data_IF_355222816487
#
_entry.id   IF_355222816487
#
_cell.length_a   1.000
_cell.length_b   1.000
_cell.length_c   1.000
_cell.angle_alpha   90.00
_cell.angle_beta   90.00
_cell.angle_gamma   90.00
#
_symmetry.space_group_name_H-M   'P 1'
#
loop_
_entity.id
_entity.type
_entity.pdbx_description
1 polymer ?
#
# COMPACT_ATOMS: atom_id res chain seq x y z
N UNK A 1 0.09 -29.44 8.46
CA UNK A 1 0.84 -28.47 7.50
C UNK A 1 0.33 -28.21 6.28
N UNK A 2 -0.50 -28.73 5.38
CA UNK A 2 -1.26 -28.52 4.52
C UNK A 2 -2.11 -27.77 4.95
N UNK A 3 -3.15 -27.78 6.14
CA UNK A 3 -4.50 -26.77 6.31
C UNK A 3 -3.72 -25.84 6.93
N UNK A 4 -2.52 -25.17 7.12
CA UNK A 4 -2.15 -23.97 7.36
C UNK A 4 -1.61 -23.07 6.35
N UNK A 5 -1.19 -24.25 4.94
CA UNK A 5 -1.35 -22.91 3.63
C UNK A 5 -2.10 -22.98 2.97
N UNK A 6 -3.96 -23.83 3.45
CA UNK A 6 -5.17 -23.57 3.28
C UNK A 6 -6.01 -22.51 3.82
N UNK A 7 -5.13 -22.37 5.04
CA UNK A 7 -5.77 -21.52 5.94
C UNK A 7 -5.48 -20.04 5.44
N UNK A 8 -4.02 -20.02 5.27
CA UNK A 8 -2.99 -19.17 4.89
C UNK A 8 -3.89 -18.11 3.72
N UNK A 9 -4.22 -19.41 2.56
CA UNK A 9 -4.55 -18.64 0.71
C UNK A 9 -6.02 -18.54 0.90
N UNK A 10 -6.67 -18.80 1.92
CA UNK A 10 -8.73 -18.51 2.17
C UNK A 10 -8.51 -17.07 3.00
N UNK A 11 -7.18 -16.51 3.95
CA UNK A 11 -7.08 -15.53 4.42
C UNK A 11 -6.81 -14.42 3.21
N UNK A 12 -5.71 -15.11 2.52
CA UNK A 12 -5.62 -13.72 1.53
C UNK A 12 -6.31 -13.52 0.49
N UNK A 13 -7.29 -14.85 0.29
CA UNK A 13 -8.13 -14.62 -0.98
C UNK A 13 -9.36 -13.90 -0.18
N UNK A 14 -9.73 -13.91 0.68
CA UNK A 14 -10.67 -12.79 1.98
C UNK A 14 -9.76 -11.61 2.27
N UNK A 15 -8.87 -11.30 1.74
CA UNK A 15 -8.16 -10.26 2.07
C UNK A 15 -8.06 -9.41 1.06
N UNK A 16 -8.22 -10.38 -0.59
CA UNK A 16 -8.52 -9.67 -1.68
C UNK A 16 -9.96 -9.25 -2.01
N UNK A 17 -10.86 -9.79 -1.70
CA UNK A 17 -12.28 -9.55 -1.02
C UNK A 17 -12.64 -8.63 -0.92
N UNK A 18 -12.06 -8.35 -0.04
CA UNK A 18 -12.23 -7.19 0.58
C UNK A 18 -11.04 -5.92 1.10
N UNK A 19 -10.48 -5.96 -0.23
CA UNK A 19 -9.55 -4.91 0.12
C UNK A 19 -10.40 -3.51 -0.97
N UNK A 20 -10.05 -2.14 0.56
CA UNK A 20 -10.98 -0.88 -0.07
C UNK A 20 -10.46 -0.43 -1.30
N UNK A 21 -10.60 -0.14 -2.69
CA UNK A 21 -10.12 0.49 -3.33
C UNK A 21 -9.30 2.13 -2.86
N UNK A 22 -8.87 2.25 -2.07
CA UNK A 22 -7.86 3.18 -1.58
C UNK A 22 -7.22 2.25 -0.79
N UNK A 23 -6.80 1.22 -0.50
CA UNK A 23 -5.77 0.41 -0.05
C UNK A 23 -5.62 -0.17 -0.92
N UNK A 24 -5.99 -0.56 -2.16
CA UNK A 24 -5.74 -0.86 -3.32
C UNK A 24 -4.45 0.03 -4.14
N UNK A 25 -5.45 0.98 -4.01
CA UNK A 25 -4.33 2.31 -4.37
C UNK A 25 -3.20 2.54 -3.91
N UNK A 26 -3.35 2.48 -2.19
CA UNK A 26 -1.92 2.74 -1.43
C UNK A 26 -0.83 1.47 -2.03
N UNK A 27 -1.33 0.28 -1.79
CA UNK A 27 -0.38 -0.82 -2.46
C UNK A 27 0.21 -1.18 -4.08
N UNK A 28 -0.64 -0.44 -4.78
CA UNK A 28 0.33 -0.50 -6.22
C UNK A 28 1.00 0.90 -5.86
N UNK A 29 0.88 1.94 -5.41
CA UNK A 29 1.63 3.74 -5.17
C UNK A 29 2.94 2.66 -4.54
N UNK A 30 2.97 1.94 -3.49
CA UNK A 30 3.80 1.47 -2.84
C UNK A 30 4.77 0.58 -3.75
N UNK A 31 4.03 -0.41 -4.46
CA UNK A 31 4.86 -1.08 -5.40
C UNK A 31 5.49 -0.33 -6.48
N UNK A 32 4.99 0.78 -6.97
CA UNK A 32 5.98 1.65 -7.99
C UNK A 32 6.82 2.35 -7.49
N UNK A 33 6.77 2.73 -5.90
CA UNK A 33 7.54 3.22 -5.39
C UNK A 33 9.12 2.58 -5.28
N UNK A 34 8.37 0.85 -4.78
CA UNK A 34 9.49 -0.13 -4.30
C UNK A 34 10.38 -0.55 -6.08
N UNK A 35 10.01 -0.31 -6.78
CA UNK A 35 10.72 -0.34 -8.31
C UNK A 35 11.55 0.72 -8.61
N UNK A 36 11.30 2.13 -8.17
CA UNK A 36 11.87 2.73 -8.84
C UNK A 36 12.74 3.19 -8.02
N UNK A 37 12.92 2.92 -6.63
CA UNK A 37 13.90 3.04 -5.73
C UNK A 37 15.27 1.85 -5.97
N UNK A 38 14.29 0.60 -6.76
CA UNK A 38 14.95 -0.62 -6.92
C UNK A 38 15.94 0.00 -8.37
N UNK A 39 15.34 0.28 -9.68
CA UNK A 39 16.07 0.46 -10.13
C UNK A 39 16.68 1.81 -10.27
N UNK A 40 16.80 3.12 -9.62
CA UNK A 40 17.85 3.80 -9.01
C UNK A 40 19.03 3.02 -8.20
N UNK A 41 18.61 2.57 -7.35
CA UNK A 41 19.72 1.63 -6.84
C UNK A 41 20.57 0.55 -7.78
N UNK A 42 20.01 -0.38 -8.47
CA UNK A 42 20.74 -1.23 -9.60
C UNK A 42 21.42 0.12 -10.78
N UNK A 43 21.36 1.81 -10.72
CA UNK A 43 22.19 2.27 -11.88
C UNK A 43 23.04 2.57 -11.28
N UNK A 44 23.74 2.70 -9.66
CA UNK A 44 24.98 2.48 -8.96
C UNK A 44 25.48 3.58 -9.44
N UNK A 45 25.32 4.49 -10.09
CA UNK A 45 25.69 6.18 -9.84
C UNK A 45 24.55 6.99 -9.93
N UNK A 46 24.85 8.57 -10.93
CA UNK A 46 24.33 9.94 -11.06
C UNK A 46 22.73 9.85 -11.45
N UNK A 47 22.09 10.07 -10.39
CA UNK A 47 20.75 9.42 -10.78
C UNK A 47 20.04 10.65 -11.61
N UNK A 48 19.37 10.45 -12.55
CA UNK A 48 18.61 11.31 -13.55
C UNK A 48 17.69 12.07 -12.80
N UNK A 49 17.16 13.20 -13.08
CA UNK A 49 16.37 14.12 -12.85
C UNK A 49 15.23 13.70 -13.20
N UNK A 50 14.88 12.89 -13.87
CA UNK A 50 13.61 12.59 -14.60
C UNK A 50 12.95 11.55 -12.93
N UNK A 51 14.28 10.10 -12.86
CA UNK A 51 14.25 9.06 -11.98
C UNK A 51 13.88 9.86 -10.56
N UNK A 52 14.31 10.92 -10.08
CA UNK A 52 14.08 11.72 -9.15
C UNK A 52 12.80 12.47 -9.44
N UNK A 53 12.53 12.91 -9.92
CA UNK A 53 10.78 13.55 -10.35
C UNK A 53 10.02 12.60 -10.40
N UNK A 54 9.96 11.27 -10.60
CA UNK A 54 9.29 10.00 -10.74
C UNK A 54 8.95 9.49 -9.32
N UNK A 55 10.25 9.75 -7.96
CA UNK A 55 9.91 8.97 -7.14
C UNK A 55 9.32 10.27 -6.41
N UNK A 56 9.71 11.54 -6.55
CA UNK A 56 9.11 12.81 -5.36
C UNK A 56 7.78 12.79 -6.18
N UNK A 57 6.90 12.21 -7.40
CA UNK A 57 4.89 12.04 -7.55
C UNK A 57 4.85 11.11 -7.17
N UNK A 58 5.78 10.04 -6.93
CA UNK A 58 5.19 8.53 -6.11
C UNK A 58 5.08 8.91 -4.35
N UNK A 59 6.41 9.44 -4.15
CA UNK A 59 5.83 9.89 -2.50
C UNK A 59 4.74 10.95 -2.50
N UNK A 60 4.74 12.76 -3.03
CA UNK A 60 3.36 13.34 -3.34
C UNK A 60 2.09 11.98 -3.57
N UNK A 61 1.97 11.68 -4.24
CA UNK A 61 0.67 10.34 -4.50
C UNK A 61 0.50 9.60 -3.37
N UNK A 62 1.44 9.14 -2.53
CA UNK A 62 1.28 8.06 -1.28
C UNK A 62 0.69 9.12 0.00
N UNK A 63 1.28 10.17 -0.21
CA UNK A 63 1.21 11.10 1.04
C UNK A 63 -0.17 11.41 0.98
N UNK A 64 -1.26 12.16 -0.42
CA UNK A 64 -2.18 12.36 -0.87
C UNK A 64 -3.23 11.14 -0.26
N UNK A 65 -2.60 10.03 -0.80
CA UNK A 65 -3.61 8.63 -0.43
C UNK A 65 -3.47 8.53 1.00
N UNK A 66 -2.69 9.05 2.07
CA UNK A 66 -2.52 8.51 3.53
C UNK A 66 -3.47 9.42 4.13
N UNK A 67 -3.22 10.88 3.74
CA UNK A 67 -4.13 12.16 4.13
C UNK A 67 -6.11 11.74 3.63
N UNK A 68 -5.55 11.22 2.65
CA UNK A 68 -7.34 11.02 2.13
C UNK A 68 -8.15 9.45 3.27
N UNK A 69 -7.09 8.43 3.51
CA UNK A 69 -7.46 7.17 4.38
C UNK A 69 -7.30 8.21 5.28
N UNK A 70 -6.86 8.77 6.14
CA UNK A 70 -7.19 9.40 7.49
C UNK A 70 -7.92 10.76 7.95
N UNK A 71 -8.36 10.93 6.80
CA UNK A 71 -10.03 12.45 6.05
C UNK A 71 -11.00 11.51 6.29
N UNK A 72 -11.06 10.44 5.71
CA UNK A 72 -12.07 9.05 5.29
C UNK A 72 -12.14 8.46 6.28
N UNK A 73 -11.43 7.46 7.12
CA UNK A 73 -11.39 6.73 7.79
C UNK A 73 -12.21 7.21 9.03
N UNK A 74 -12.03 8.63 9.92
CA UNK A 74 -12.97 9.24 10.51
C UNK A 74 -14.46 9.30 10.44
N UNK A 75 -14.69 10.05 8.80
CA UNK A 75 -16.10 9.75 8.66
C UNK A 75 -17.01 8.71 8.47
N UNK A 76 -16.21 7.70 7.76
CA UNK A 76 -16.80 6.42 7.75
C UNK A 76 -16.60 5.20 8.58
N UNK A 77 -16.63 5.49 9.51
CA UNK A 77 -16.21 4.72 10.44
C UNK A 77 -14.98 3.18 10.38
N UNK A 78 -14.32 3.67 9.63
CA UNK A 78 -13.32 2.74 9.05
C UNK A 78 -11.79 2.11 10.56
N UNK A 79 -12.05 3.09 11.66
CA UNK A 79 -11.29 2.87 13.26
C UNK A 79 -11.99 2.33 14.16
N UNK A 80 -13.20 1.63 13.68
CA UNK A 80 -13.96 0.45 14.79
C UNK A 80 -13.49 -0.70 14.57
N UNK A 81 -12.57 -1.38 14.41
CA UNK A 81 -12.38 -2.99 14.77
C UNK A 81 -11.64 -3.08 15.50
N UNK A 82 -11.41 -2.76 17.01
CA UNK A 82 -10.46 -3.38 17.92
C UNK A 82 -12.01 -3.47 19.25
N UNK A 83 -11.16 -4.71 19.65
CA UNK A 83 -11.74 -5.52 20.60
C UNK A 83 -13.26 -4.63 21.25
N UNK A 84 -14.32 -4.98 21.46
CA UNK A 84 -15.61 -5.23 21.78
C UNK A 84 -16.00 -6.60 22.11
N UNK A 85 -15.04 -7.66 22.58
CA UNK A 85 -15.58 -9.35 23.00
C UNK A 85 -15.91 -8.48 24.05
N UNK A 86 -17.13 -8.61 24.43
CA UNK A 86 -17.67 -8.97 26.08
C UNK A 86 -17.55 -10.59 26.23
#
# INVERSE_FOLDING_TARGET
>A
MLSYLMDQYTKMETAMTNSRPVDTLRTNLLAARHKAVKALAETGGEFSADALHELAALQTALTAVREEIEAHAARMGWGGSDDTLD
#
